data_IF_410772521860
#
_entry.id   IF_410772521860
#
_cell.length_a   1.000
_cell.length_b   1.000
_cell.length_c   1.000
_cell.angle_alpha   90.00
_cell.angle_beta   90.00
_cell.angle_gamma   90.00
#
_symmetry.space_group_name_H-M   'P 1'
#
loop_
_entity.id
_entity.type
_entity.pdbx_description
1 polymer ?
#
# COMPACT_ATOMS: atom_id res chain seq x y z
N UNK A 1 -8.19 -17.81 -21.84
CA UNK A 1 -8.22 -16.34 -21.06
C UNK A 1 -7.76 -16.81 -19.85
N UNK A 2 -6.92 -15.81 -19.30
CA UNK A 2 -5.92 -15.88 -17.79
C UNK A 2 -7.49 -15.60 -16.77
N UNK A 3 -6.88 -15.76 -15.24
CA UNK A 3 -7.72 -15.13 -14.30
C UNK A 3 -7.51 -14.40 -14.35
N UNK A 4 -6.64 -13.19 -14.44
CA UNK A 4 -6.69 -11.58 -14.73
C UNK A 4 -7.09 -11.15 -16.12
N UNK A 5 -7.32 -11.88 -17.51
CA UNK A 5 -7.95 -10.90 -18.02
C UNK A 5 -9.72 -11.26 -18.26
N UNK A 6 -10.44 -12.61 -17.07
CA UNK A 6 -11.31 -12.52 -16.88
C UNK A 6 -12.09 -11.79 -16.38
N UNK A 7 -10.74 -11.23 -14.74
CA UNK A 7 -11.82 -10.32 -14.00
C UNK A 7 -11.01 -9.16 -14.20
N UNK A 8 -10.42 -8.33 -15.69
CA UNK A 8 -10.61 -7.30 -16.19
C UNK A 8 -12.18 -7.43 -17.05
N UNK A 9 -12.32 -8.13 -18.11
CA UNK A 9 -13.28 -8.25 -18.16
C UNK A 9 -14.65 -8.59 -17.89
N UNK A 10 -14.62 -9.02 -16.50
CA UNK A 10 -15.92 -8.58 -15.70
C UNK A 10 -15.88 -7.32 -15.15
N UNK A 11 -14.92 -6.09 -14.87
CA UNK A 11 -14.84 -4.99 -14.41
C UNK A 11 -15.32 -4.10 -15.92
N UNK A 12 -15.64 -4.56 -16.76
CA UNK A 12 -15.51 -3.89 -18.24
C UNK A 12 -17.39 -3.69 -18.14
N UNK A 13 -17.75 -5.22 -18.41
CA UNK A 13 -19.12 -5.33 -18.44
C UNK A 13 -19.13 -4.57 -17.43
N UNK A 14 -19.33 -4.79 -15.96
CA UNK A 14 -20.36 -4.06 -15.17
C UNK A 14 -20.13 -2.60 -14.89
N UNK A 15 -18.60 -1.96 -15.40
CA UNK A 15 -18.47 -0.64 -15.36
C UNK A 15 -19.37 -0.28 -16.36
N UNK A 16 -19.35 -0.72 -17.70
CA UNK A 16 -20.44 -0.15 -18.78
C UNK A 16 -22.04 0.06 -18.12
N UNK A 17 -22.46 -1.38 -17.38
CA UNK A 17 -23.81 -1.06 -16.93
C UNK A 17 -24.01 -0.45 -15.75
N UNK A 18 -23.29 0.37 -14.86
CA UNK A 18 -23.39 1.01 -13.81
C UNK A 18 -23.37 2.84 -14.66
N UNK A 19 -24.44 3.59 -13.35
CA UNK A 19 -24.88 4.72 -13.83
C UNK A 19 -24.47 5.57 -13.17
N UNK A 20 -22.75 5.53 -13.21
CA UNK A 20 -21.91 7.07 -12.75
C UNK A 20 -22.46 8.18 -12.94
N UNK A 21 -22.00 9.36 -12.42
CA UNK A 21 -21.62 10.62 -13.34
C UNK A 21 -20.16 10.74 -13.26
N UNK A 22 -19.69 11.49 -14.14
CA UNK A 22 -18.50 11.86 -14.36
C UNK A 22 -18.52 13.41 -14.59
N UNK A 23 -17.89 13.97 -14.15
CA UNK A 23 -17.52 16.08 -13.87
C UNK A 23 -15.92 15.83 -14.67
N UNK A 24 -15.73 16.22 -15.92
CA UNK A 24 -14.06 16.43 -16.45
C UNK A 24 -13.96 17.83 -14.73
N UNK A 25 -12.60 17.39 -14.37
CA UNK A 25 -11.98 18.70 -13.53
C UNK A 25 -10.87 18.89 -14.08
N UNK A 26 -10.15 18.05 -15.47
CA UNK A 26 -9.30 18.85 -16.16
C UNK A 26 -9.55 19.70 -17.21
N UNK A 27 -8.48 20.13 -18.34
CA UNK A 27 -8.82 20.76 -19.70
C UNK A 27 -8.92 20.25 -20.81
N UNK A 28 -8.49 18.99 -20.89
CA UNK A 28 -8.65 17.93 -22.33
C UNK A 28 -10.28 17.51 -22.04
N UNK A 29 -10.97 16.96 -22.76
CA UNK A 29 -11.71 16.69 -23.25
C UNK A 29 -12.20 15.14 -22.79
N UNK A 30 -11.37 14.30 -23.53
CA UNK A 30 -10.98 13.13 -23.18
C UNK A 30 -9.54 12.63 -22.00
N UNK A 31 -8.50 12.73 -22.39
CA UNK A 31 -7.28 12.75 -21.63
C UNK A 31 -6.93 13.47 -20.44
N UNK A 32 -7.42 13.54 -19.81
CA UNK A 32 -8.16 14.02 -18.59
C UNK A 32 -8.15 13.63 -17.08
N UNK A 33 -8.22 14.42 -15.79
CA UNK A 33 -8.94 14.28 -14.86
C UNK A 33 -10.59 14.07 -14.32
N UNK A 34 -11.02 13.34 -13.54
CA UNK A 34 -12.09 13.24 -13.71
C UNK A 34 -12.67 12.54 -12.39
N UNK A 35 -13.83 13.47 -11.88
CA UNK A 35 -14.09 12.86 -10.62
C UNK A 35 -15.80 11.59 -10.91
N UNK A 36 -15.70 10.59 -10.82
CA UNK A 36 -17.03 9.91 -10.83
C UNK A 36 -17.28 9.23 -9.39
N UNK A 37 -18.59 9.89 -9.43
CA UNK A 37 -19.81 9.53 -8.87
C UNK A 37 -20.92 8.60 -8.71
N UNK A 38 -21.17 8.01 -7.44
CA UNK A 38 -22.49 7.19 -7.71
C UNK A 38 -23.33 7.80 -7.07
N UNK A 39 -24.52 7.61 -7.84
CA UNK A 39 -25.41 8.65 -7.44
C UNK A 39 -26.40 8.23 -6.53
N UNK A 40 -25.75 7.21 -5.82
CA UNK A 40 -26.80 5.87 -4.69
C UNK A 40 -26.21 6.21 -3.73
N UNK A 41 -25.26 5.81 -3.82
CA UNK A 41 -24.00 5.95 -2.36
C UNK A 41 -23.01 6.91 -2.23
N UNK A 42 -23.47 8.31 -2.90
CA UNK A 42 -22.87 9.74 -3.06
C UNK A 42 -21.22 9.89 -3.05
N UNK A 43 -20.44 8.27 -3.02
CA UNK A 43 -19.52 8.42 -2.58
C UNK A 43 -18.73 8.86 -4.06
N UNK A 44 -17.86 9.32 -4.31
CA UNK A 44 -16.95 10.14 -5.56
C UNK A 44 -15.20 9.64 -5.33
N UNK A 45 -15.12 9.55 -6.49
CA UNK A 45 -13.38 8.85 -6.98
C UNK A 45 -12.70 10.04 -7.91
N UNK A 46 -11.58 10.29 -7.29
CA UNK A 46 -10.92 10.84 -8.58
C UNK A 46 -10.43 9.28 -9.60
N UNK A 47 -10.54 9.92 -10.93
CA UNK A 47 -9.95 9.75 -11.81
C UNK A 47 -9.27 10.00 -13.22
N UNK A 48 -8.35 9.32 -13.39
CA UNK A 48 -7.24 9.79 -14.76
C UNK A 48 -7.47 9.11 -15.97
N UNK A 49 -7.98 9.67 -16.86
CA UNK A 49 -7.64 8.59 -18.40
C UNK A 49 -6.21 9.29 -18.89
N UNK A 50 -5.81 8.32 -19.36
CA UNK A 50 -4.44 8.64 -20.02
C UNK A 50 -3.63 7.39 -21.32
N UNK A 51 -5.16 6.51 -21.34
CA UNK A 51 -4.90 5.75 -22.79
C UNK A 51 -5.96 4.63 -22.33
N UNK A 52 -5.91 3.44 -23.60
CA UNK A 52 -7.41 2.56 -23.48
C UNK A 52 -6.61 1.59 -22.81
N UNK A 53 -5.74 0.79 -22.27
CA UNK A 53 -5.37 -0.63 -21.72
C UNK A 53 -4.94 -0.60 -20.55
N UNK A 54 -5.41 -1.35 -19.78
CA UNK A 54 -4.88 -1.61 -18.24
C UNK A 54 -3.58 -1.07 -17.70
N UNK A 55 -3.78 -0.14 -16.35
CA UNK A 55 -2.87 0.71 -15.88
C UNK A 55 -2.09 1.86 -16.91
N UNK A 56 -3.00 2.09 -17.90
CA UNK A 56 -2.67 3.44 -18.40
C UNK A 56 -3.76 4.47 -17.39
N UNK A 57 -4.55 4.24 -16.71
CA UNK A 57 -5.51 5.18 -16.43
C UNK A 57 -5.05 5.32 -14.84
N UNK A 58 -6.05 6.16 -13.97
CA UNK A 58 -5.81 6.24 -12.58
C UNK A 58 -7.08 5.79 -11.98
N UNK A 59 -7.61 5.34 -10.68
CA UNK A 59 -8.66 5.78 -9.73
C UNK A 59 -8.30 5.88 -8.93
N UNK A 60 -8.64 6.62 -7.56
CA UNK A 60 -8.59 6.40 -5.98
C UNK A 60 -9.88 5.71 -5.34
N UNK A 61 -10.48 4.88 -5.94
CA UNK A 61 -11.48 3.84 -5.64
C UNK A 61 -10.50 2.63 -5.08
N UNK A 62 -11.03 2.21 -3.31
CA UNK A 62 -10.63 1.04 -2.94
C UNK A 62 -9.96 -0.43 -3.72
N UNK A 63 -11.18 -0.64 -5.19
CA UNK A 63 -10.80 -1.69 -5.81
C UNK A 63 -9.61 -1.74 -6.99
N UNK A 64 -9.34 -0.39 -7.33
CA UNK A 64 -8.16 0.21 -8.21
C UNK A 64 -6.83 -0.59 -7.32
N UNK A 65 -7.19 0.37 -6.12
CA UNK A 65 -5.67 0.23 -5.06
C UNK A 65 -5.27 -1.24 -4.73
N UNK A 66 -6.37 -2.04 -5.04
CA UNK A 66 -6.48 -3.61 -4.24
C UNK A 66 -5.79 -4.45 -5.31
N UNK A 67 -6.51 -4.67 -6.57
CA UNK A 67 -6.74 -5.65 -7.34
C UNK A 67 -6.00 -6.16 -8.39
N UNK A 68 -4.62 -5.05 -8.36
CA UNK A 68 -3.77 -5.35 -9.63
C UNK A 68 -4.03 -5.50 -10.85
N UNK A 69 -5.42 -5.51 -11.11
CA UNK A 69 -5.42 -5.51 -12.55
C UNK A 69 -5.26 -4.30 -13.34
N UNK A 70 -4.74 -3.01 -12.60
CA UNK A 70 -4.64 -1.68 -13.82
C UNK A 70 -5.96 -1.61 -13.92
N UNK A 71 -7.10 -1.44 -13.73
CA UNK A 71 -8.34 -1.48 -14.13
C UNK A 71 -9.34 -1.58 -13.02
N UNK A 72 -10.97 -0.54 -13.16
CA UNK A 72 -11.57 -0.96 -12.32
C UNK A 72 -12.76 -0.28 -12.77
N UNK A 73 -14.03 -1.15 -12.30
CA UNK A 73 -15.41 -0.29 -12.85
C UNK A 73 -15.86 1.06 -13.03
N UNK A 74 -14.88 2.21 -12.44
CA UNK A 74 -15.24 3.09 -12.59
C UNK A 74 -14.33 3.95 -13.55
N UNK A 75 -12.74 3.26 -13.36
CA UNK A 75 -12.28 3.59 -14.91
C UNK A 75 -12.68 2.88 -16.53
N UNK A 76 -13.35 1.88 -16.42
CA UNK A 76 -14.25 1.51 -18.10
C UNK A 76 -15.48 1.95 -17.89
N UNK A 77 -15.96 2.40 -16.77
CA UNK A 77 -17.04 3.24 -16.89
C UNK A 77 -17.11 4.77 -17.59
N UNK A 78 -15.67 5.04 -16.94
CA UNK A 78 -14.82 6.89 -17.77
C UNK A 78 -14.72 6.29 -19.58
N UNK A 79 -13.94 5.14 -19.48
CA UNK A 79 -13.47 4.84 -21.10
C UNK A 79 -14.87 4.85 -21.84
N UNK A 80 -16.06 3.94 -21.43
CA UNK A 80 -16.91 3.91 -22.22
C UNK A 80 -17.70 4.98 -22.39
N UNK A 81 -17.96 5.81 -21.52
CA UNK A 81 -18.51 7.23 -21.78
C UNK A 81 -17.89 8.07 -22.82
N UNK A 82 -16.00 8.12 -22.30
CA UNK A 82 -15.60 9.19 -23.24
C UNK A 82 -15.52 8.73 -24.58
N UNK A 83 -15.75 7.17 -24.58
CA UNK A 83 -15.61 6.51 -26.30
C UNK A 83 -17.30 6.73 -27.34
N UNK A 84 -18.21 6.98 -26.35
CA UNK A 84 -19.15 7.67 -27.00
C UNK A 84 -19.12 9.12 -26.83
N UNK A 85 -18.58 10.07 -26.62
CA UNK A 85 -18.50 11.57 -27.20
C UNK A 85 -18.23 11.26 -28.47
N UNK A 86 -18.56 12.48 -29.34
CA UNK A 86 -17.68 13.15 -30.17
C UNK A 86 -16.36 12.94 -30.11
N UNK A 87 -16.08 12.45 -31.21
CA UNK A 87 -14.29 12.09 -31.50
C UNK A 87 -13.69 11.49 -30.27
N UNK A 88 -13.81 10.48 -29.47
CA UNK A 88 -13.25 9.90 -28.01
C UNK A 88 -12.90 8.59 -28.44
N UNK A 89 -13.63 7.75 -29.24
CA UNK A 89 -12.89 6.95 -29.99
C UNK A 89 -11.80 6.98 -30.63
N UNK A 90 -11.81 7.72 -31.50
CA UNK A 90 -10.30 8.29 -31.93
C UNK A 90 -9.56 8.77 -31.42
N UNK A 91 -9.85 10.08 -30.18
CA UNK A 91 -8.76 10.18 -29.66
C UNK A 91 -7.94 9.18 -28.65
N UNK A 92 -8.92 7.97 -28.18
CA UNK A 92 -8.13 6.62 -27.40
C UNK A 92 -7.66 6.19 -28.44
N UNK A 93 -7.91 6.08 -29.46
CA UNK A 93 -7.62 5.25 -30.06
C UNK A 93 -5.69 6.04 -31.04
N UNK A 94 -5.76 7.22 -30.77
CA UNK A 94 -4.50 7.69 -30.78
C UNK A 94 -3.39 7.77 -30.03
N UNK A 95 -3.92 7.35 -28.74
CA UNK A 95 -3.00 7.76 -27.71
C UNK A 95 -2.91 9.26 -26.91
N UNK A 96 -2.70 8.84 -25.50
CA UNK A 96 -2.44 10.29 -24.71
C UNK A 96 -0.56 10.46 -25.42
N UNK A 97 -1.05 12.39 -25.69
CA UNK A 97 0.48 12.62 -26.22
C UNK A 97 0.41 13.98 -25.39
N UNK A 98 1.20 14.33 -24.03
CA UNK A 98 0.89 15.19 -23.69
C UNK A 98 1.81 16.38 -24.17
N UNK A 99 1.57 17.75 -24.28
CA UNK A 99 2.72 18.72 -24.18
C UNK A 99 3.69 18.82 -22.88
N UNK A 100 3.14 18.18 -21.93
CA UNK A 100 4.26 18.17 -20.18
C UNK A 100 4.73 16.66 -20.15
N UNK A 101 6.08 16.29 -19.89
CA UNK A 101 6.38 15.09 -19.74
C UNK A 101 5.70 14.88 -18.18
N UNK A 102 5.53 12.64 -17.74
CA UNK A 102 4.72 12.92 -16.89
C UNK A 102 5.71 11.40 -15.97
N UNK A 103 5.36 11.61 -15.09
CA UNK A 103 5.35 10.05 -14.55
C UNK A 103 4.80 9.88 -13.57
N UNK A 104 4.15 8.47 -13.54
CA UNK A 104 2.51 7.85 -12.90
C UNK A 104 2.94 6.67 -12.36
N UNK A 105 2.64 6.17 -10.97
CA UNK A 105 2.74 5.05 -10.92
C UNK A 105 1.62 4.17 -11.68
N UNK A 106 2.25 3.38 -12.47
CA UNK A 106 1.50 2.02 -12.85
C UNK A 106 1.13 1.08 -11.93
N UNK A 107 -0.50 1.18 -12.16
CA UNK A 107 -0.88 -0.33 -11.52
C UNK A 107 -1.09 -1.76 -11.94
N UNK A 108 -0.22 -3.03 -11.65
CA UNK A 108 -0.58 -4.28 -12.11
C UNK A 108 -0.20 -5.05 -11.25
N UNK A 109 -0.05 -6.56 -11.36
CA UNK A 109 0.71 -7.42 -10.94
C UNK A 109 1.87 -6.84 -9.69
N UNK A 110 2.73 -5.81 -10.67
CA UNK A 110 3.40 -5.10 -9.70
C UNK A 110 3.32 -3.53 -9.82
N UNK A 111 3.48 -2.72 -8.64
CA UNK A 111 3.16 -1.26 -8.96
C UNK A 111 4.77 -0.67 -9.67
N UNK A 112 4.54 -0.25 -10.73
CA UNK A 112 5.71 0.31 -11.40
C UNK A 112 5.67 1.98 -11.83
N UNK A 113 7.14 2.66 -11.33
CA UNK A 113 7.04 4.01 -11.55
C UNK A 113 7.49 4.27 -13.21
N UNK A 114 6.23 4.60 -13.96
CA UNK A 114 6.90 4.92 -15.21
C UNK A 114 7.24 6.41 -15.75
N UNK A 115 7.54 6.48 -16.78
CA UNK A 115 8.11 8.12 -17.25
C UNK A 115 7.17 7.84 -18.29
N UNK A 116 6.49 8.82 -18.84
CA UNK A 116 6.10 9.06 -20.30
C UNK A 116 6.50 10.73 -20.56
N UNK A 117 7.06 10.49 -21.84
CA UNK A 117 7.78 11.71 -22.23
C UNK A 117 7.02 12.86 -23.23
N UNK A 118 6.62 13.72 -22.72
CA UNK A 118 6.33 14.94 -23.80
C UNK A 118 6.42 14.57 -25.64
N UNK A 119 5.14 15.13 -26.20
CA UNK A 119 5.69 14.94 -28.02
C UNK A 119 7.28 16.15 -28.03
N UNK A 120 7.37 17.45 -27.36
CA UNK A 120 8.10 17.59 -27.64
C UNK A 120 9.23 17.75 -26.12
N UNK A 121 9.87 16.22 -25.66
CA UNK A 121 10.43 16.12 -24.92
C UNK A 121 12.09 17.02 -25.18
N UNK A 122 12.35 17.64 -24.19
CA UNK A 122 14.10 18.18 -24.76
C UNK A 122 14.71 16.92 -24.64
N UNK A 123 15.82 16.25 -25.82
CA UNK A 123 16.68 16.07 -25.70
C UNK A 123 17.41 16.04 -24.49
N UNK A 124 17.77 17.00 -23.59
CA UNK A 124 18.31 16.42 -22.32
C UNK A 124 17.77 15.84 -21.70
N UNK A 125 16.70 15.66 -21.16
CA UNK A 125 15.45 14.98 -20.45
C UNK A 125 15.39 13.48 -21.01
N UNK A 126 15.22 13.24 -22.22
CA UNK A 126 15.80 11.72 -22.63
C UNK A 126 17.17 11.41 -22.58
N UNK A 127 17.92 12.06 -22.46
CA UNK A 127 18.90 11.75 -21.99
C UNK A 127 19.39 11.28 -20.73
N UNK A 128 18.80 12.09 -19.99
CA UNK A 128 18.73 11.90 -18.12
C UNK A 128 17.97 11.08 -18.03
N UNK A 129 16.77 10.66 -18.63
CA UNK A 129 15.53 9.22 -18.08
C UNK A 129 16.33 8.13 -19.07
N UNK A 130 17.37 7.96 -20.02
CA UNK A 130 18.00 6.69 -19.68
C UNK A 130 18.98 6.49 -18.85
N UNK A 131 19.18 7.12 -18.13
CA UNK A 131 19.98 6.46 -16.80
C UNK A 131 19.28 6.33 -15.91
N UNK A 132 17.65 6.14 -15.89
CA UNK A 132 17.06 5.82 -14.65
C UNK A 132 16.45 4.94 -15.35
N UNK A 133 15.89 5.13 -16.51
CA UNK A 133 13.96 4.49 -17.06
C UNK A 133 14.78 3.14 -18.05
N UNK A 134 14.61 2.10 -17.90
CA UNK A 134 14.38 1.46 -18.91
C UNK A 134 14.03 1.49 -20.53
N UNK A 135 13.85 1.09 -21.67
CA UNK A 135 13.39 1.70 -22.64
C UNK A 135 12.28 1.37 -22.91
N UNK A 136 11.25 0.93 -22.08
CA UNK A 136 9.62 0.86 -22.09
C UNK A 136 8.79 1.85 -20.87
N UNK A 137 9.95 2.84 -20.39
CA UNK A 137 9.69 4.14 -19.81
C UNK A 137 9.92 3.71 -17.95
N UNK A 138 9.96 1.86 -17.77
CA UNK A 138 9.99 1.34 -16.41
C UNK A 138 11.16 2.38 -15.85
N UNK A 139 10.71 2.55 -14.01
CA UNK A 139 11.97 3.30 -13.24
C UNK A 139 12.85 1.62 -12.96
N UNK A 140 14.27 1.85 -13.09
CA UNK A 140 15.00 0.49 -12.74
C UNK A 140 15.00 0.33 -11.14
N UNK A 141 14.53 -0.68 -10.78
CA UNK A 141 14.96 -1.28 -9.45
C UNK A 141 16.13 -0.83 -8.28
N UNK A 142 17.23 -0.23 -9.34
CA UNK A 142 18.55 0.30 -8.36
C UNK A 142 18.43 1.28 -8.24
N UNK A 143 18.09 2.10 -9.04
CA UNK A 143 17.54 3.82 -8.96
C UNK A 143 16.42 4.38 -8.19
N UNK A 144 15.80 3.33 -7.39
CA UNK A 144 14.96 4.22 -6.44
C UNK A 144 15.30 5.26 -5.36
N UNK A 145 16.34 4.43 -5.05
CA UNK A 145 17.28 5.12 -4.20
C UNK A 145 17.76 6.64 -4.17
N UNK A 146 18.11 6.42 -5.44
CA UNK A 146 18.80 7.65 -6.18
C UNK A 146 17.90 8.83 -7.15
N UNK A 147 16.37 8.58 -6.81
CA UNK A 147 15.52 9.29 -7.80
C UNK A 147 15.61 10.61 -7.78
N UNK A 148 15.94 10.77 -6.57
CA UNK A 148 15.82 12.35 -6.24
C UNK A 148 16.77 13.03 -7.25
N UNK A 149 17.94 12.23 -7.96
CA UNK A 149 18.68 12.92 -8.29
C UNK A 149 18.41 13.37 -10.00
N UNK A 150 17.15 12.16 -10.45
CA UNK A 150 16.84 12.83 -11.82
C UNK A 150 15.56 13.65 -11.44
N UNK A 151 14.57 13.66 -10.48
CA UNK A 151 14.14 15.25 -10.10
C UNK A 151 14.86 16.53 -10.37
N UNK A 152 15.82 16.26 -10.17
CA UNK A 152 16.50 17.68 -9.54
C UNK A 152 17.58 18.15 -10.86
N UNK A 153 17.80 17.06 -11.75
CA UNK A 153 18.08 17.39 -12.97
C UNK A 153 17.28 17.72 -13.98
N UNK A 154 15.77 16.87 -13.41
CA UNK A 154 14.65 17.30 -14.45
C UNK A 154 13.78 18.82 -13.74
N UNK A 155 14.25 19.27 -13.20
CA UNK A 155 13.71 20.58 -12.48
C UNK A 155 14.62 21.62 -12.85
N UNK A 156 16.26 21.16 -13.74
CA UNK A 156 17.03 22.64 -14.13
C UNK A 156 16.49 22.91 -15.52
N UNK A 157 15.88 21.85 -16.48
CA UNK A 157 15.41 21.83 -17.64
C UNK A 157 14.27 22.94 -18.15
N UNK A 158 14.22 23.54 -18.47
CA UNK A 158 12.83 24.51 -18.98
C UNK A 158 12.13 23.94 -19.83
N UNK A 159 11.39 22.67 -18.93
CA UNK A 159 10.55 21.58 -19.53
C UNK A 159 9.61 21.36 -18.10
N UNK A 160 8.08 21.16 -18.70
CA UNK A 160 6.65 21.12 -17.76
C UNK A 160 7.38 19.25 -17.39
N UNK A 161 7.55 18.81 -16.37
CA UNK A 161 7.69 17.43 -15.83
C UNK A 161 6.29 17.61 -14.78
N UNK A 162 5.31 16.82 -15.04
CA UNK A 162 4.59 16.52 -13.93
C UNK A 162 4.75 15.01 -13.31
N UNK A 163 5.12 14.95 -11.78
CA UNK A 163 5.12 14.10 -10.72
C UNK A 163 3.94 13.76 -10.03
N UNK A 164 2.95 12.74 -10.08
CA UNK A 164 1.86 12.35 -9.35
C UNK A 164 2.43 11.96 -8.13
N UNK A 165 1.41 12.44 -6.92
CA UNK A 165 1.85 12.11 -5.38
C UNK A 165 1.95 10.73 -5.22
N UNK A 166 1.28 8.95 -6.20
CA UNK A 166 1.05 8.36 -5.70
C UNK A 166 2.78 7.89 -6.26
N UNK A 167 3.58 8.51 -7.05
CA UNK A 167 4.62 8.21 -7.28
C UNK A 167 5.69 8.35 -6.19
N UNK A 168 5.59 9.92 -5.51
CA UNK A 168 6.40 10.07 -4.44
C UNK A 168 6.02 9.09 -3.29
N UNK A 169 5.08 9.21 -3.11
CA UNK A 169 4.52 7.95 -1.95
C UNK A 169 5.05 6.66 -1.80
N UNK A 170 5.02 5.93 -3.13
CA UNK A 170 5.59 4.78 -3.66
C UNK A 170 7.00 4.79 -3.45
N UNK A 171 7.72 6.00 -3.88
CA UNK A 171 9.08 5.68 -3.39
C UNK A 171 9.24 5.91 -2.14
N UNK A 172 9.06 6.84 -0.68
CA UNK A 172 9.01 7.06 0.18
C UNK A 172 8.71 5.13 0.62
N UNK A 173 7.66 4.54 0.65
CA UNK A 173 7.63 3.11 0.91
C UNK A 173 9.07 2.34 0.28
N UNK A 174 9.28 2.79 -1.15
CA UNK A 174 10.41 1.89 -0.99
C UNK A 174 11.77 2.15 -0.64
N UNK A 175 12.01 3.05 -0.27
CA UNK A 175 13.16 3.77 0.78
C UNK A 175 12.99 3.41 2.08
N UNK A 176 12.02 3.25 2.35
CA UNK A 176 11.41 3.37 4.25
C UNK A 176 11.69 1.76 3.95
N UNK A 177 11.22 0.74 3.19
CA UNK A 177 11.38 -0.58 2.57
C UNK A 177 13.10 -1.11 3.20
N UNK A 178 13.70 -0.30 1.88
CA UNK A 178 15.22 -0.41 2.26
C UNK A 178 15.65 -0.08 3.34
N UNK A 179 15.72 1.05 3.79
CA UNK A 179 15.85 1.47 5.08
C UNK A 179 16.29 0.36 6.20
N UNK A 180 14.49 0.24 6.59
CA UNK A 180 14.43 -1.01 7.61
C UNK A 180 15.20 -2.32 7.14
N UNK A 181 15.37 -2.55 5.96
CA UNK A 181 16.15 -3.98 5.70
C UNK A 181 17.93 -4.05 6.42
N UNK A 182 18.05 -3.03 5.83
CA UNK A 182 19.81 -2.32 6.16
C UNK A 182 20.20 -2.80 7.70
N UNK A 183 19.14 -1.50 8.39
CA UNK A 183 19.05 -1.69 9.46
C UNK A 183 19.04 -3.05 10.54
N UNK A 184 18.03 -3.42 9.87
CA UNK A 184 17.37 -4.95 10.52
C UNK A 184 19.21 -6.05 10.20
N UNK A 185 19.12 -5.90 9.12
CA UNK A 185 20.73 -6.66 8.91
C UNK A 185 21.93 -6.69 9.42
N UNK A 186 21.68 -5.26 9.91
CA UNK A 186 23.19 -4.57 10.39
C UNK A 186 23.04 -4.71 11.98
N UNK A 187 22.01 -5.04 12.34
CA UNK A 187 21.82 -5.48 14.09
C UNK A 187 21.81 -6.91 13.97
N UNK A 188 21.25 -7.93 12.62
CA UNK A 188 21.37 -9.04 12.37
C UNK A 188 22.20 -9.33 11.72
N UNK A 189 23.54 -9.61 11.95
CA UNK A 189 24.42 -9.47 10.87
C UNK A 189 25.03 -11.23 10.69
N UNK A 190 24.53 -12.06 11.74
CA UNK A 190 24.53 -13.81 11.84
C UNK A 190 23.23 -14.30 11.37
N UNK A 191 22.39 -13.60 11.09
CA UNK A 191 20.93 -14.00 11.10
C UNK A 191 20.33 -14.26 12.00
N UNK A 192 19.28 -15.73 12.22
CA UNK A 192 18.89 -16.07 13.59
C UNK A 192 19.93 -16.42 14.13
N UNK A 193 21.01 -16.75 14.38
CA UNK A 193 21.90 -16.64 15.20
C UNK A 193 22.93 -15.33 15.89
N UNK A 194 22.23 -13.94 15.69
CA UNK A 194 22.96 -13.01 16.08
C UNK A 194 22.53 -12.67 17.15
N UNK A 195 23.63 -12.52 18.47
CA UNK A 195 23.62 -12.17 19.80
C UNK A 195 22.17 -10.93 19.95
N UNK A 196 21.83 -10.50 19.06
CA UNK A 196 20.35 -9.58 19.17
C UNK A 196 19.53 -10.20 19.79
N UNK A 197 19.36 -11.54 19.56
CA UNK A 197 17.87 -11.95 19.78
C UNK A 197 18.33 -12.54 21.25
N UNK A 198 19.23 -12.60 22.11
CA UNK A 198 19.69 -12.79 23.77
C UNK A 198 18.76 -11.24 23.86
N UNK A 199 17.67 -11.98 25.24
CA UNK A 199 17.11 -11.26 25.84
C UNK A 199 15.96 -10.37 25.35
N UNK A 200 15.99 -11.27 24.01
CA UNK A 200 15.04 -10.26 23.45
C UNK A 200 13.21 -10.53 23.76
N UNK A 201 13.31 -11.53 24.14
CA UNK A 201 12.40 -12.44 24.81
C UNK A 201 12.81 -13.00 25.98
N UNK A 202 11.41 -12.64 27.27
CA UNK A 202 12.03 -13.67 28.34
C UNK A 202 11.96 -15.09 28.07
N UNK A 203 12.09 -16.02 26.73
CA UNK A 203 12.48 -17.28 26.35
C UNK A 203 13.03 -17.27 25.31
N UNK A 204 13.99 -18.45 25.53
CA UNK A 204 14.59 -18.49 23.92
C UNK A 204 13.50 -19.23 22.92
N UNK A 205 13.96 -18.70 21.79
CA UNK A 205 13.57 -19.11 20.54
C UNK A 205 14.24 -19.97 20.11
N UNK A 206 13.59 -20.65 19.06
CA UNK A 206 14.17 -21.49 18.08
C UNK A 206 14.25 -21.04 17.15
N UNK A 207 15.38 -21.89 15.91
CA UNK A 207 15.69 -20.75 15.06
C UNK A 207 14.82 -20.17 14.08
N UNK A 208 13.66 -21.54 13.57
CA UNK A 208 12.60 -20.89 12.66
C UNK A 208 11.79 -19.87 13.42
N UNK A 209 11.37 -19.49 14.36
CA UNK A 209 11.03 -18.80 15.28
C UNK A 209 11.66 -17.23 15.17
N UNK A 210 13.11 -17.50 15.07
CA UNK A 210 14.37 -16.35 14.65
C UNK A 210 13.82 -15.87 13.52
N UNK A 211 13.78 -16.64 12.26
CA UNK A 211 13.45 -16.94 10.97
C UNK A 211 12.29 -15.44 10.79
N UNK A 212 10.62 -16.40 11.48
CA UNK A 212 9.58 -15.85 11.06
C UNK A 212 9.78 -14.03 11.93
N UNK A 213 10.06 -13.79 12.22
CA UNK A 213 10.66 -12.47 13.46
C UNK A 213 11.56 -11.97 12.52
N UNK A 214 12.73 -12.08 11.73
CA UNK A 214 13.14 -11.55 11.48
C UNK A 214 12.87 -11.41 9.77
N UNK A 215 11.97 -11.86 9.22
CA UNK A 215 11.21 -12.09 7.91
C UNK A 215 10.20 -10.87 8.24
N UNK A 216 9.42 -11.11 9.14
CA UNK A 216 8.33 -9.95 9.17
C UNK A 216 9.01 -8.48 9.56
N UNK A 217 10.10 -8.73 10.86
CA UNK A 217 10.57 -6.94 10.79
C UNK A 217 11.26 -6.42 9.25
N UNK A 218 12.10 -7.25 8.39
CA UNK A 218 12.42 -6.98 7.16
C UNK A 218 11.40 -6.57 6.32
N UNK A 219 10.14 -7.41 6.09
CA UNK A 219 9.62 -6.90 4.95
C UNK A 219 8.44 -5.99 5.74
N UNK A 220 8.43 -5.53 7.17
CA UNK A 220 7.36 -5.19 7.54
C UNK A 220 5.99 -5.68 7.28
N UNK A 221 5.36 -5.40 6.02
CA UNK A 221 4.23 -6.07 5.82
C UNK A 221 4.28 -7.67 5.43
N UNK A 222 3.74 -8.37 6.40
CA UNK A 222 4.01 -10.19 5.61
C UNK A 222 3.08 -10.37 6.44
N UNK A 223 2.97 -11.71 5.87
CA UNK A 223 1.77 -12.92 6.45
C UNK A 223 2.92 -14.26 7.23
N UNK A 224 2.39 -14.41 8.45
CA UNK A 224 3.73 -15.54 8.78
C UNK A 224 2.08 -16.76 8.98
N UNK A 225 2.68 -17.35 7.80
CA UNK A 225 1.84 -18.93 7.75
C UNK A 225 2.62 -20.04 8.19
N UNK A 226 2.98 -19.50 9.10
CA UNK A 226 3.64 -21.49 9.31
C UNK A 226 2.34 -22.12 10.39
N UNK A 227 2.18 -23.49 10.44
CA UNK A 227 0.96 -24.80 10.78
C UNK A 227 1.41 -24.05 12.26
N UNK A 228 -0.11 -24.11 12.54
CA UNK A 228 -0.67 -24.32 13.80
C UNK A 228 0.07 -24.78 15.35
N UNK A 229 0.32 -24.46 16.20
CA UNK A 229 1.24 -24.90 17.37
C UNK A 229 2.74 -24.34 17.27
N UNK A 230 3.51 -24.08 15.93
CA UNK A 230 5.12 -23.68 15.83
C UNK A 230 5.10 -22.27 16.46
N UNK A 231 4.44 -21.40 17.49
CA UNK A 231 4.24 -20.11 17.67
C UNK A 231 4.44 -19.41 17.11
N UNK A 232 3.22 -19.09 16.35
CA UNK A 232 3.19 -17.92 15.76
C UNK A 232 3.27 -16.36 16.66
N UNK A 233 2.19 -16.74 17.78
CA UNK A 233 2.45 -15.39 18.57
C UNK A 233 3.73 -15.22 18.85
N UNK A 234 5.01 -16.05 19.50
CA UNK A 234 6.58 -15.96 19.77
C UNK A 234 6.85 -14.92 18.56
N UNK A 235 6.75 -15.65 17.27
CA UNK A 235 7.70 -15.01 16.28
C UNK A 235 6.70 -13.40 16.18
N UNK A 236 5.55 -13.43 16.67
CA UNK A 236 4.63 -12.16 16.47
C UNK A 236 5.39 -11.09 17.22
N UNK A 237 5.31 -11.14 18.26
CA UNK A 237 6.12 -10.53 19.84
C UNK A 237 7.34 -10.57 19.53
N UNK A 238 8.49 -11.44 18.84
CA UNK A 238 9.79 -10.98 19.04
C UNK A 238 9.99 -9.87 17.44
N UNK A 239 9.09 -10.24 16.80
CA UNK A 239 9.04 -8.97 15.54
C UNK A 239 8.34 -7.80 16.35
N UNK A 240 7.68 -7.73 16.48
CA UNK A 240 7.32 -6.29 17.17
C UNK A 240 8.35 -6.19 18.19
N UNK A 241 9.09 -6.31 19.02
CA UNK A 241 9.72 -5.99 19.65
C UNK A 241 11.17 -5.41 19.03
N UNK A 242 12.25 -6.48 18.38
CA UNK A 242 12.88 -6.22 17.04
C UNK A 242 12.25 -4.27 16.67
N UNK A 243 11.58 -4.36 15.84
CA UNK A 243 10.85 -3.20 15.66
C UNK A 243 10.65 -1.99 16.21
N UNK A 244 9.87 -2.43 18.21
CA UNK A 244 10.27 -1.32 18.85
C UNK A 244 11.79 -0.80 19.02
N UNK A 245 12.71 -1.63 19.30
CA UNK A 245 13.98 -1.38 19.34
C UNK A 245 14.72 -0.85 18.53
N UNK A 246 14.37 -1.26 17.44
CA UNK A 246 15.50 -0.57 16.03
C UNK A 246 14.47 -0.17 14.94
N UNK A 247 13.51 0.26 14.97
CA UNK A 247 12.56 1.21 13.96
C UNK A 247 11.89 2.06 14.67
N UNK A 248 11.91 2.21 16.33
CA UNK A 248 10.93 3.54 17.12
C UNK A 248 9.44 2.98 16.79
N UNK A 249 8.68 1.45 16.76
CA UNK A 249 7.63 1.00 17.09
C UNK A 249 7.12 1.37 18.50
N UNK A 250 6.27 1.92 18.81
CA UNK A 250 5.53 2.15 20.37
C UNK A 250 4.47 1.60 20.53
N UNK A 251 3.52 1.83 19.53
CA UNK A 251 2.21 1.75 19.79
C UNK A 251 1.90 0.40 18.68
N UNK A 252 1.49 -0.84 19.30
CA UNK A 252 1.10 -2.29 18.83
C UNK A 252 -0.21 -2.76 19.13
N UNK A 253 -1.19 -2.60 17.99
CA UNK A 253 -2.55 -2.76 18.02
C UNK A 253 -2.82 -4.65 17.65
N UNK A 254 -2.95 -5.49 18.61
CA UNK A 254 -3.09 -6.72 17.97
C UNK A 254 -4.74 -6.89 18.40
N UNK A 255 -5.23 -7.39 16.90
CA UNK A 255 -6.25 -7.90 16.45
C UNK A 255 -6.79 -9.23 16.50
N UNK A 256 -7.32 -9.62 17.29
CA UNK A 256 -7.55 -11.39 16.98
C UNK A 256 -9.58 -11.74 17.54
N UNK A 257 -9.95 -12.64 17.39
CA UNK A 257 -10.91 -13.40 18.22
C UNK A 257 -10.83 -13.35 19.38
N UNK A 258 -12.15 -13.02 19.58
CA UNK A 258 -12.82 -12.60 21.24
C UNK A 258 -12.29 -13.91 22.46
N UNK A 259 -12.25 -14.65 21.99
CA UNK A 259 -11.96 -15.81 22.81
C UNK A 259 -10.06 -15.77 23.22
N UNK A 260 -9.47 -15.03 22.14
CA UNK A 260 -7.80 -15.01 22.07
C UNK A 260 -7.69 -13.96 23.15
N UNK A 261 -8.42 -13.18 23.52
CA UNK A 261 -7.28 -11.54 23.74
C UNK A 261 -6.77 -11.82 25.38
N UNK A 262 -7.39 -12.67 26.00
CA UNK A 262 -6.81 -13.03 27.24
C UNK A 262 -5.93 -13.68 26.87
N UNK A 263 -5.63 -14.99 25.92
CA UNK A 263 -4.19 -15.54 25.47
C UNK A 263 -3.47 -14.41 25.65
N UNK A 264 -3.39 -13.18 24.24
CA UNK A 264 -2.37 -12.56 23.77
C UNK A 264 -2.30 -11.91 25.16
N UNK A 265 -3.10 -11.55 26.34
CA UNK A 265 -2.37 -10.72 27.26
C UNK A 265 -1.55 -11.53 28.53
N UNK A 266 -2.07 -12.82 28.64
CA UNK A 266 -1.20 -13.37 29.17
C UNK A 266 0.01 -13.87 28.69
N UNK A 267 0.01 -13.83 26.99
CA UNK A 267 1.65 -14.27 26.68
C UNK A 267 2.43 -13.46 26.14
N UNK A 268 1.84 -11.62 26.23
CA UNK A 268 2.87 -10.30 26.14
C UNK A 268 3.38 -10.32 28.15
N UNK A 269 2.56 -10.33 28.77
CA UNK A 269 2.85 -10.29 30.12
C UNK A 269 4.28 -11.75 30.32
N UNK A 270 4.40 -12.66 29.93
CA UNK A 270 4.75 -13.83 30.05
C UNK A 270 5.92 -13.65 29.33
N UNK A 271 6.41 -13.08 27.78
CA UNK A 271 7.39 -13.09 26.98
C UNK A 271 7.67 -11.72 27.11
N UNK A 272 7.32 -10.88 26.88
CA UNK A 272 7.98 -9.33 27.35
C UNK A 272 7.68 -8.56 28.11
N UNK A 273 8.33 -7.62 28.48
CA UNK A 273 8.81 -6.34 29.58
C UNK A 273 7.76 -5.25 28.97
N UNK A 274 6.50 -5.36 28.82
CA UNK A 274 5.52 -4.28 27.57
C UNK A 274 3.99 -3.87 28.29
N UNK A 275 3.97 -3.05 28.58
CA UNK A 275 2.27 -2.86 28.93
C UNK A 275 1.26 -3.25 28.14
N UNK A 276 0.24 -3.68 28.73
CA UNK A 276 -0.70 -4.39 27.71
C UNK A 276 -2.34 -3.48 28.13
N UNK A 277 -2.96 -3.28 26.96
CA UNK A 277 -4.33 -3.03 27.85
C UNK A 277 -5.61 -3.61 27.04
N UNK A 278 -6.28 -4.82 27.25
CA UNK A 278 -7.33 -5.18 26.76
C UNK A 278 -8.77 -4.10 26.33
N UNK A 279 -9.25 -4.26 25.20
CA UNK A 279 -10.05 -3.79 24.74
C UNK A 279 -11.48 -4.09 24.76
N UNK A 280 -12.40 -3.41 25.48
CA UNK A 280 -14.05 -4.10 25.86
C UNK A 280 -14.51 -3.83 26.34
N UNK A 281 -16.06 -4.33 26.13
CA UNK A 281 -17.06 -3.49 26.48
C UNK A 281 -17.99 -2.61 25.39
N UNK A 282 -18.38 -1.87 26.19
CA UNK A 282 -19.68 -0.62 25.53
C UNK A 282 -18.22 0.36 24.70
N UNK A 283 -19.53 0.91 23.66
CA UNK A 283 -18.14 1.92 23.03
C UNK A 283 -17.72 2.74 24.06
N UNK A 284 -18.19 3.25 25.21
CA UNK A 284 -17.78 4.53 25.80
C UNK A 284 -16.86 3.77 27.07
N UNK A 285 -16.35 3.12 27.08
CA UNK A 285 -15.41 2.35 27.99
C UNK A 285 -14.68 1.79 27.00
N UNK A 286 -14.91 1.67 25.39
CA UNK A 286 -13.23 1.37 24.70
C UNK A 286 -12.87 2.32 24.48
N UNK A 287 -13.33 3.43 24.43
CA UNK A 287 -12.90 4.71 24.02
C UNK A 287 -12.20 5.80 25.24
N UNK A 288 -12.56 5.28 26.57
CA UNK A 288 -11.68 5.55 27.53
C UNK A 288 -9.96 4.32 27.52
N UNK A 289 -10.49 3.38 27.48
CA UNK A 289 -9.18 2.59 26.96
C UNK A 289 -8.09 2.96 26.14
N UNK A 290 -8.88 3.47 24.93
CA UNK A 290 -8.04 4.14 23.98
C UNK A 290 -7.33 4.91 24.17
N UNK A 291 -7.57 5.81 25.17
CA UNK A 291 -6.89 6.76 25.93
C UNK A 291 -6.03 6.63 26.96
N UNK A 292 -5.97 5.34 27.39
CA UNK A 292 -5.03 5.20 28.57
C UNK A 292 -3.65 4.64 27.87
N UNK A 293 -2.38 5.22 28.31
CA UNK A 293 -1.32 5.02 27.73
C UNK A 293 -0.91 3.40 27.88
N UNK A 294 -0.29 2.70 26.97
CA UNK A 294 -0.46 0.90 26.90
C UNK A 294 0.47 0.84 25.61
N UNK A 295 1.57 0.03 25.38
CA UNK A 295 2.52 -0.11 24.45
C UNK A 295 1.56 -1.05 23.55
N UNK A 296 1.37 -2.08 24.09
CA UNK A 296 -0.13 -3.10 23.53
C UNK A 296 -1.52 -2.93 23.77
N UNK A 297 -2.38 -2.82 22.47
CA UNK A 297 -3.75 -2.77 22.73
C UNK A 297 -4.33 -4.39 22.09
N UNK A 298 -5.57 -4.57 22.67
CA UNK A 298 -5.85 -5.69 22.06
C UNK A 298 -7.38 -5.83 22.20
N UNK A 299 -7.81 -5.93 20.97
CA UNK A 299 -9.26 -5.21 20.38
C UNK A 299 -9.43 -7.07 19.44
N UNK A 300 -10.94 -7.07 19.54
CA UNK A 300 -11.52 -8.16 18.69
C UNK A 300 -11.91 -8.04 17.52
N UNK A 301 -12.10 -8.37 15.93
CA UNK A 301 -12.48 -8.43 14.94
C UNK A 301 -13.73 -7.39 14.62
N UNK A 302 -14.64 -7.87 15.56
CA UNK A 302 -16.07 -7.59 15.52
C UNK A 302 -16.39 -5.58 16.10
N UNK A 303 -15.28 -5.51 16.84
CA UNK A 303 -15.33 -3.71 17.07
C UNK A 303 -14.31 -2.73 15.79
N UNK A 304 -13.78 -3.69 15.38
CA UNK A 304 -12.77 -2.48 14.40
C UNK A 304 -13.48 -1.53 13.47
N UNK A 305 -14.66 -1.81 13.25
CA UNK A 305 -15.47 -1.17 12.42
C UNK A 305 -15.86 -0.12 13.05
N UNK A 306 -16.79 -0.29 13.93
CA UNK A 306 -17.14 0.77 14.83
C UNK A 306 -16.17 1.51 15.65
N UNK A 307 -14.82 0.89 16.00
CA UNK A 307 -13.96 2.34 16.66
C UNK A 307 -12.57 2.78 15.46
N UNK A 308 -13.52 2.73 14.12
CA UNK A 308 -12.05 2.78 13.01
C UNK A 308 -11.36 4.07 13.88
N UNK A 309 -12.35 5.47 13.97
CA UNK A 309 -11.88 6.54 14.63
C UNK A 309 -10.97 6.27 15.66
N UNK A 310 -11.32 5.66 16.80
CA UNK A 310 -10.73 5.37 17.74
C UNK A 310 -9.24 4.77 17.41
N UNK A 311 -9.00 3.76 16.80
CA UNK A 311 -7.92 3.19 15.99
C UNK A 311 -6.93 4.50 15.12
N UNK A 312 -7.87 5.47 14.56
CA UNK A 312 -7.06 6.12 13.85
C UNK A 312 -6.28 7.29 14.86
N UNK A 313 -7.47 7.83 15.67
CA UNK A 313 -6.94 8.81 16.59
C UNK A 313 -5.61 8.34 17.38
N UNK A 314 -5.09 6.91 17.64
CA UNK A 314 -4.54 6.36 18.75
C UNK A 314 -3.26 6.15 17.82
N UNK A 315 -3.41 6.10 16.52
CA UNK A 315 -2.21 5.78 15.11
C UNK A 315 -1.36 4.88 15.76
N UNK A 316 -1.64 3.38 15.15
CA UNK A 316 -0.85 2.04 16.04
C UNK A 316 0.59 2.09 14.85
N UNK A 317 1.73 1.93 15.28
CA UNK A 317 2.68 1.86 13.92
C UNK A 317 3.17 0.52 13.98
N UNK A 318 2.54 -0.20 14.90
CA UNK A 318 1.96 -1.85 14.75
C UNK A 318 0.62 -2.24 14.58
N UNK A 319 0.58 -3.26 13.08
CA UNK A 319 -0.89 -3.97 13.79
C UNK A 319 -1.09 -5.60 13.60
N UNK A 320 -1.16 -6.53 14.60
CA UNK A 320 -0.91 -7.90 14.59
C UNK A 320 -2.30 -8.15 14.19
N UNK A 321 -2.19 -9.26 13.31
CA UNK A 321 -3.74 -9.79 12.50
C UNK A 321 -3.96 -11.18 12.82
N UNK A 322 -4.35 -11.73 14.18
CA UNK A 322 -3.99 -12.96 14.92
C UNK A 322 -5.54 -14.00 13.96
N UNK A 323 -5.28 -15.38 13.31
CA UNK A 323 -6.08 -15.48 12.22
C UNK A 323 -6.74 -14.82 11.49
N UNK A 324 -5.84 -14.45 10.16
CA UNK A 324 -6.23 -13.27 9.76
C UNK A 324 -7.11 -14.08 8.11
N UNK A 325 -7.28 -15.42 8.14
CA UNK A 325 -8.24 -15.68 7.31
C UNK A 325 -9.67 -15.20 7.40
N UNK A 326 -10.11 -14.60 8.87
CA UNK A 326 -11.56 -14.08 9.15
C UNK A 326 -11.46 -12.78 7.96
N UNK A 327 -10.15 -12.01 7.55
CA UNK A 327 -10.67 -10.91 6.69
C UNK A 327 -10.63 -11.39 5.18
N UNK A 328 -10.67 -12.75 4.75
CA UNK A 328 -10.82 -13.03 3.61
C UNK A 328 -11.84 -12.33 2.65
N UNK A 329 -13.21 -12.15 3.44
CA UNK A 329 -14.30 -11.81 2.44
C UNK A 329 -14.55 -10.13 2.58
N UNK A 330 -14.51 -9.49 1.33
CA UNK A 330 -14.77 -8.09 1.38
C UNK A 330 -15.81 -7.82 0.49
#
# INVERSE_FOLDING_TARGET
MSIEEWQRALRRQFGVEQRFQIENTGEEPVFSEFRVTNPISKNSYRGAIRGSEPGDNFCSCPDFATNTLGTCKHVEFMLATLARRRGGKSALKAGFQPAYSEMFLQYGARREIRFRPARACPPELVQLAGDFFAPDGRLLPEKYTAFDRFLSGARRLDHELRCYDDVLAFLAEVRDAERRRERIERVFPQGVHSAAFENLLKISMYDYQREGALFAARAGRSLIGDEMGLGKTIQALAAAEIMAHELGVDRVLVICPTSLKHQWEREIARFVERTVAVIGGLQARRAEQFGTASFFKIMNYDTVHSDLDLIQAWSPDLVILDEAQRIKNW
#
